data_IF_518247537010
#
_entry.id   IF_518247537010
#
_cell.length_a   1.000
_cell.length_b   1.000
_cell.length_c   1.000
_cell.angle_alpha   90.00
_cell.angle_beta   90.00
_cell.angle_gamma   90.00
#
_symmetry.space_group_name_H-M   'P 1'
#
loop_
_entity.id
_entity.type
_entity.pdbx_description
1 polymer ?
#
# COMPACT_ATOMS: atom_id res chain seq x y z
N UNK A 1 -62.72 -24.60 4.50
CA UNK A 1 -61.21 -24.52 5.04
C UNK A 1 -60.59 -23.35 4.06
N UNK A 2 -59.98 -22.68 5.24
CA UNK A 2 -59.52 -21.38 4.28
C UNK A 2 -58.27 -21.41 4.05
N UNK A 3 -57.50 -20.62 3.03
CA UNK A 3 -56.03 -21.14 2.89
C UNK A 3 -55.98 -19.17 2.78
N UNK A 4 -56.32 -18.71 4.08
CA UNK A 4 -55.46 -17.06 3.73
C UNK A 4 -54.20 -17.34 4.89
N UNK A 5 -53.01 -17.54 4.34
CA UNK A 5 -52.09 -17.03 5.14
C UNK A 5 -51.18 -18.13 4.83
N UNK A 6 -50.13 -18.29 3.79
CA UNK A 6 -48.92 -18.69 4.13
C UNK A 6 -47.67 -17.52 3.53
N UNK A 7 -46.84 -17.39 4.36
CA UNK A 7 -46.16 -16.05 4.39
C UNK A 7 -44.92 -16.60 3.97
N UNK A 8 -44.13 -16.17 2.85
CA UNK A 8 -42.89 -15.57 2.60
C UNK A 8 -41.53 -15.81 3.50
N UNK A 9 -41.68 -17.45 4.09
CA UNK A 9 -40.57 -17.53 4.74
C UNK A 9 -40.35 -19.01 4.57
N UNK A 10 -39.34 -19.91 3.97
CA UNK A 10 -38.94 -21.07 3.71
C UNK A 10 -38.03 -21.50 2.59
N UNK A 11 -37.78 -20.88 1.86
CA UNK A 11 -36.28 -21.50 1.05
C UNK A 11 -35.25 -22.45 1.71
N UNK A 12 -35.70 -23.53 2.25
CA UNK A 12 -34.80 -24.91 2.30
C UNK A 12 -35.01 -26.17 1.82
N UNK A 13 -34.78 -26.82 1.16
CA UNK A 13 -34.38 -27.80 0.44
C UNK A 13 -35.63 -28.52 0.24
N UNK A 14 -35.53 -28.35 -1.34
CA UNK A 14 -36.69 -29.10 -2.88
C UNK A 14 -35.79 -29.90 -2.86
N UNK A 15 -35.71 -31.86 -2.55
CA UNK A 15 -35.16 -32.20 -3.18
C UNK A 15 -36.03 -32.70 -4.57
N UNK A 16 -35.48 -33.01 -5.62
CA UNK A 16 -35.99 -33.35 -6.80
C UNK A 16 -36.70 -34.56 -6.89
N UNK A 17 -38.28 -34.14 -7.00
CA UNK A 17 -39.45 -34.92 -7.42
C UNK A 17 -39.75 -34.02 -8.83
N UNK A 18 -39.92 -34.94 -10.00
CA UNK A 18 -39.93 -34.54 -11.47
C UNK A 18 -42.02 -34.69 -11.82
N UNK A 19 -42.23 -35.22 -11.00
CA UNK A 19 -43.64 -35.19 -10.28
C UNK A 19 -44.49 -33.96 -9.81
N UNK A 20 -43.73 -33.11 -9.16
CA UNK A 20 -44.54 -32.19 -8.85
C UNK A 20 -44.15 -30.92 -9.65
N UNK A 21 -43.59 -30.93 -10.68
CA UNK A 21 -43.43 -30.33 -12.06
C UNK A 21 -44.62 -29.77 -12.77
N UNK A 22 -45.44 -31.53 -12.96
CA UNK A 22 -46.78 -31.38 -13.98
C UNK A 22 -47.86 -30.70 -12.77
N UNK A 23 -47.80 -30.38 -11.84
CA UNK A 23 -48.95 -30.42 -11.05
C UNK A 23 -48.98 -28.36 -10.98
N UNK A 24 -47.89 -27.65 -10.98
CA UNK A 24 -47.35 -26.24 -11.07
C UNK A 24 -47.90 -25.72 -12.32
N UNK A 25 -47.05 -26.78 -13.42
CA UNK A 25 -47.57 -25.89 -15.05
C UNK A 25 -48.78 -26.08 -15.58
N UNK A 26 -49.79 -26.92 -15.03
CA UNK A 26 -50.95 -26.96 -15.04
C UNK A 26 -51.84 -25.70 -14.60
N UNK A 27 -51.53 -25.40 -13.84
CA UNK A 27 -52.22 -23.93 -13.12
C UNK A 27 -51.84 -22.42 -13.75
N UNK A 28 -50.47 -22.49 -13.80
CA UNK A 28 -50.27 -21.21 -14.56
C UNK A 28 -50.62 -21.26 -16.40
N UNK A 29 -50.32 -22.16 -17.15
CA UNK A 29 -51.27 -22.41 -18.37
C UNK A 29 -52.55 -22.32 -18.09
N UNK A 30 -53.37 -22.78 -17.47
CA UNK A 30 -54.75 -22.37 -16.68
C UNK A 30 -55.16 -20.95 -16.76
N UNK A 31 -54.21 -20.01 -16.47
CA UNK A 31 -54.64 -18.37 -16.12
C UNK A 31 -54.17 -17.43 -17.51
N UNK A 32 -53.59 -17.74 -18.54
CA UNK A 32 -52.82 -17.16 -19.75
C UNK A 32 -53.93 -17.83 -20.86
N UNK A 33 -54.63 -19.27 -20.68
CA UNK A 33 -55.62 -19.75 -21.45
C UNK A 33 -56.82 -19.01 -20.95
N UNK A 34 -56.95 -17.77 -20.27
CA UNK A 34 -58.30 -17.73 -20.05
C UNK A 34 -59.12 -16.52 -21.36
N UNK A 35 -58.76 -16.33 -22.38
CA UNK A 35 -59.14 -15.36 -23.52
C UNK A 35 -59.44 -16.52 -24.95
N UNK A 36 -59.17 -17.86 -25.18
CA UNK A 36 -59.49 -18.55 -26.31
C UNK A 36 -60.60 -19.51 -25.83
N UNK A 37 -62.11 -19.73 -26.95
CA UNK A 37 -62.69 -20.31 -27.27
C UNK A 37 -62.45 -21.88 -27.48
N UNK A 38 -60.69 -22.25 -27.48
CA UNK A 38 -60.34 -23.42 -27.92
C UNK A 38 -60.72 -24.28 -27.11
N UNK A 39 -61.42 -24.36 -25.76
CA UNK A 39 -61.73 -25.53 -25.52
C UNK A 39 -62.51 -26.60 -26.03
N UNK A 40 -63.59 -26.50 -27.05
CA UNK A 40 -64.56 -26.79 -27.95
C UNK A 40 -63.43 -27.97 -28.69
N UNK A 41 -62.55 -27.86 -28.89
CA UNK A 41 -62.17 -28.50 -30.48
C UNK A 41 -60.78 -29.29 -29.90
N UNK A 42 -60.87 -30.14 -28.55
CA UNK A 42 -59.46 -30.30 -28.25
C UNK A 42 -59.29 -32.01 -28.83
N UNK A 43 -60.05 -32.57 -29.46
CA UNK A 43 -60.01 -33.73 -30.26
C UNK A 43 -58.32 -34.47 -30.90
N UNK A 44 -58.14 -33.24 -31.68
CA UNK A 44 -56.99 -33.47 -32.43
C UNK A 44 -56.07 -32.67 -33.18
N UNK A 45 -56.35 -31.11 -32.75
CA UNK A 45 -55.09 -30.18 -33.23
C UNK A 45 -53.93 -29.62 -32.34
N UNK A 46 -53.01 -29.40 -33.00
CA UNK A 46 -51.27 -29.57 -33.15
C UNK A 46 -51.21 -27.54 -32.50
N UNK A 47 -50.79 -27.06 -31.52
CA UNK A 47 -50.40 -25.62 -31.01
C UNK A 47 -49.49 -25.43 -31.68
N UNK A 48 -49.46 -24.07 -32.30
CA UNK A 48 -48.15 -23.55 -32.69
C UNK A 48 -47.82 -22.03 -32.10
N UNK A 49 -46.40 -21.88 -32.30
CA UNK A 49 -45.26 -20.96 -31.68
C UNK A 49 -45.29 -19.91 -32.64
N UNK A 50 -45.13 -18.40 -32.92
CA UNK A 50 -44.41 -17.80 -33.46
C UNK A 50 -43.64 -17.21 -32.64
N UNK A 51 -42.07 -17.68 -33.52
CA UNK A 51 -41.13 -17.13 -32.48
C UNK A 51 -41.11 -15.44 -32.45
N UNK A 52 -41.20 -15.07 -34.15
CA UNK A 52 -41.07 -13.50 -34.31
C UNK A 52 -42.03 -12.70 -33.33
N UNK A 53 -42.90 -13.53 -33.16
CA UNK A 53 -44.20 -12.56 -32.14
C UNK A 53 -44.21 -12.82 -30.68
N UNK A 54 -43.57 -13.95 -30.24
CA UNK A 54 -43.49 -14.64 -28.88
C UNK A 54 -44.87 -14.86 -28.63
N UNK A 55 -45.61 -15.61 -29.59
CA UNK A 55 -47.06 -15.81 -29.20
C UNK A 55 -47.68 -17.41 -29.52
N UNK A 56 -47.91 -17.95 -28.90
CA UNK A 56 -48.59 -19.26 -28.79
C UNK A 56 -50.12 -19.61 -29.40
N UNK A 57 -50.71 -20.09 -30.63
CA UNK A 57 -51.73 -20.12 -31.03
C UNK A 57 -52.52 -21.44 -31.82
N UNK A 58 -53.40 -21.17 -32.23
CA UNK A 58 -54.31 -22.46 -32.75
C UNK A 58 -54.49 -22.28 -34.71
N UNK A 59 -54.93 -23.01 -35.41
CA UNK A 59 -54.65 -22.49 -36.84
C UNK A 59 -56.18 -22.40 -36.77
N UNK A 60 -57.07 -22.48 -36.21
CA UNK A 60 -58.56 -21.82 -35.81
C UNK A 60 -59.12 -20.50 -35.48
N UNK A 61 -58.48 -20.10 -34.12
CA UNK A 61 -58.69 -19.54 -33.36
C UNK A 61 -58.38 -18.11 -33.49
N UNK A 62 -57.02 -18.26 -33.99
CA UNK A 62 -56.34 -17.03 -35.00
C UNK A 62 -56.66 -17.22 -36.22
N UNK A 63 -57.78 -16.87 -36.95
CA UNK A 63 -58.30 -17.02 -38.17
C UNK A 63 -57.24 -16.27 -38.98
N UNK A 64 -56.50 -17.05 -40.53
CA UNK A 64 -55.19 -16.73 -40.37
C UNK A 64 -54.26 -15.46 -40.22
N UNK A 65 -55.27 -14.25 -40.44
CA UNK A 65 -55.23 -12.87 -40.35
C UNK A 65 -54.32 -11.98 -40.15
N UNK A 66 -53.40 -12.77 -38.80
CA UNK A 66 -52.48 -11.74 -37.81
C UNK A 66 -50.91 -12.75 -38.46
N UNK A 67 -51.11 -13.53 -39.60
CA UNK A 67 -49.80 -14.52 -39.83
C UNK A 67 -49.60 -14.41 -41.54
N UNK A 68 -50.67 -14.26 -42.06
CA UNK A 68 -51.03 -14.33 -43.57
C UNK A 68 -51.01 -12.93 -43.92
N UNK A 69 -50.53 -12.48 -44.72
CA UNK A 69 -50.93 -11.18 -45.19
C UNK A 69 -50.59 -9.62 -44.91
N UNK A 70 -49.95 -9.05 -45.39
CA UNK A 70 -49.53 -7.47 -45.57
C UNK A 70 -49.43 -6.44 -44.80
N UNK A 71 -48.08 -5.97 -45.24
CA UNK A 71 -47.14 -4.73 -44.87
C UNK A 71 -46.10 -5.41 -43.76
N UNK A 72 -45.23 -5.80 -44.76
CA UNK A 72 -43.63 -5.27 -44.34
C UNK A 72 -42.59 -6.66 -44.20
N UNK A 73 -42.01 -7.13 -44.92
CA UNK A 73 -40.88 -8.05 -45.17
C UNK A 73 -40.34 -8.63 -43.75
N UNK A 74 -41.21 -9.19 -43.45
CA UNK A 74 -41.19 -10.04 -42.02
C UNK A 74 -41.90 -11.43 -42.37
N UNK A 75 -40.55 -12.45 -42.41
CA UNK A 75 -41.20 -14.05 -42.73
C UNK A 75 -41.12 -14.34 -41.12
N UNK A 76 -42.18 -14.38 -40.56
CA UNK A 76 -42.76 -14.75 -39.19
C UNK A 76 -42.44 -16.45 -39.08
N UNK A 77 -41.37 -16.60 -38.12
CA UNK A 77 -41.47 -18.20 -38.31
C UNK A 77 -42.02 -18.94 -37.60
N UNK A 78 -42.76 -19.94 -38.03
CA UNK A 78 -43.29 -20.49 -37.21
C UNK A 78 -42.75 -21.93 -36.81
N UNK A 79 -43.42 -22.04 -35.56
CA UNK A 79 -43.04 -23.94 -35.22
C UNK A 79 -43.92 -24.51 -34.65
N UNK A 80 -44.27 -25.61 -34.24
CA UNK A 80 -44.80 -26.47 -33.93
C UNK A 80 -44.49 -26.14 -31.85
N UNK A 81 -45.84 -26.07 -31.27
CA UNK A 81 -45.12 -25.26 -29.87
C UNK A 81 -44.78 -26.77 -29.02
N UNK A 82 -45.00 -27.95 -29.27
CA UNK A 82 -44.02 -29.17 -28.77
C UNK A 82 -42.94 -28.97 -28.99
N UNK A 83 -42.30 -28.27 -30.57
CA UNK A 83 -40.45 -28.35 -30.48
C UNK A 83 -40.50 -27.16 -30.11
N UNK A 84 -41.24 -25.79 -29.81
CA UNK A 84 -40.55 -24.25 -29.56
C UNK A 84 -40.71 -24.56 -27.80
N UNK A 85 -41.13 -25.36 -26.86
CA UNK A 85 -41.25 -25.76 -25.47
C UNK A 85 -39.96 -26.36 -25.24
N UNK A 86 -39.80 -27.19 -26.28
CA UNK A 86 -38.54 -27.81 -25.81
C UNK A 86 -37.30 -27.65 -25.96
N UNK A 87 -37.25 -26.92 -26.89
CA UNK A 87 -35.73 -25.66 -27.26
C UNK A 87 -35.86 -24.91 -26.63
N UNK A 88 -36.81 -23.89 -25.97
CA UNK A 88 -36.70 -22.82 -24.57
C UNK A 88 -36.56 -24.07 -23.19
N UNK A 89 -36.75 -24.52 -22.88
CA UNK A 89 -36.20 -25.47 -21.92
C UNK A 89 -35.08 -25.71 -22.01
N UNK A 90 -34.55 -26.15 -23.12
CA UNK A 90 -33.08 -26.42 -22.99
C UNK A 90 -31.80 -25.49 -22.63
N UNK A 91 -33.02 -24.03 -23.74
CA UNK A 91 -31.88 -22.86 -23.37
C UNK A 91 -31.89 -22.58 -22.26
N UNK A 92 -32.89 -22.42 -21.32
CA UNK A 92 -33.24 -22.24 -19.99
C UNK A 92 -32.49 -22.91 -19.47
N UNK A 93 -32.06 -24.34 -19.36
CA UNK A 93 -31.63 -25.03 -18.31
C UNK A 93 -29.65 -24.92 -18.57
N UNK A 94 -29.74 -24.48 -20.20
CA UNK A 94 -28.34 -23.98 -20.17
C UNK A 94 -27.89 -22.55 -19.26
N UNK A 95 -28.82 -21.49 -20.00
CA UNK A 95 -28.06 -20.66 -19.20
C UNK A 95 -28.60 -20.39 -17.37
N UNK A 96 -29.13 -21.17 -16.83
CA UNK A 96 -29.24 -21.73 -15.39
C UNK A 96 -27.98 -22.22 -15.05
N UNK A 97 -27.68 -23.28 -15.90
CA UNK A 97 -26.32 -24.05 -15.61
C UNK A 97 -25.08 -22.95 -15.87
N UNK A 98 -25.24 -21.89 -16.75
CA UNK A 98 -24.29 -21.29 -16.95
C UNK A 98 -23.84 -20.14 -15.79
N UNK A 99 -24.87 -19.74 -15.30
CA UNK A 99 -25.54 -18.66 -14.50
C UNK A 99 -24.97 -19.28 -13.16
N UNK A 100 -25.26 -20.81 -12.12
CA UNK A 100 -24.86 -21.69 -11.30
C UNK A 100 -23.02 -21.57 -11.40
N UNK A 101 -22.21 -21.89 -12.69
CA UNK A 101 -21.08 -22.12 -12.98
C UNK A 101 -20.71 -21.08 -12.64
N UNK A 102 -21.08 -19.41 -13.08
CA UNK A 102 -20.55 -17.99 -12.60
C UNK A 102 -20.45 -17.99 -10.99
N UNK A 103 -21.30 -18.27 -10.22
CA UNK A 103 -21.66 -17.82 -9.17
C UNK A 103 -20.77 -19.03 -8.40
N UNK A 104 -20.57 -20.18 -8.44
CA UNK A 104 -20.02 -20.92 -7.79
C UNK A 104 -18.39 -20.32 -8.21
N UNK A 105 -18.24 -20.03 -9.15
CA UNK A 105 -16.67 -19.38 -9.77
C UNK A 105 -16.17 -18.08 -8.55
N UNK A 106 -17.44 -17.34 -8.43
CA UNK A 106 -17.61 -16.14 -7.37
C UNK A 106 -17.58 -16.61 -6.15
N UNK A 107 -18.10 -17.47 -5.70
CA UNK A 107 -18.16 -17.90 -4.38
C UNK A 107 -16.76 -18.54 -4.25
N UNK A 108 -16.12 -19.02 -4.76
CA UNK A 108 -14.90 -19.51 -4.58
C UNK A 108 -13.57 -18.41 -4.73
N UNK A 109 -14.04 -17.51 -5.26
CA UNK A 109 -12.81 -16.36 -5.31
C UNK A 109 -13.26 -15.85 -3.87
N UNK A 110 -14.27 -15.47 -3.45
CA UNK A 110 -14.66 -14.50 -2.31
C UNK A 110 -14.16 -16.11 -1.42
N UNK A 111 -14.45 -17.14 -1.42
CA UNK A 111 -13.72 -17.49 0.13
C UNK A 111 -12.26 -17.79 0.19
N UNK A 112 -11.01 -17.78 -1.24
CA UNK A 112 -10.07 -17.32 -1.10
C UNK A 112 -9.58 -16.10 -0.55
N UNK A 113 -10.19 -15.14 -0.81
CA UNK A 113 -9.83 -13.78 0.01
C UNK A 113 -10.51 -13.75 1.20
N UNK A 114 -11.39 -15.07 2.27
CA UNK A 114 -11.54 -15.45 3.67
C UNK A 114 -10.22 -15.74 3.96
N UNK A 115 -10.07 -16.69 3.03
CA UNK A 115 -8.78 -17.30 3.67
C UNK A 115 -7.65 -16.75 3.85
N UNK A 116 -7.53 -15.59 2.95
CA UNK A 116 -6.46 -14.41 2.85
C UNK A 116 -6.60 -13.52 3.59
N UNK A 117 -7.55 -13.45 4.20
CA UNK A 117 -7.36 -12.52 5.60
C UNK A 117 -7.30 -12.88 6.75
N UNK A 118 -7.52 -14.42 6.74
CA UNK A 118 -7.15 -15.17 7.96
C UNK A 118 -5.75 -15.31 8.29
N UNK A 119 -4.98 -15.94 7.37
CA UNK A 119 -3.50 -15.94 7.18
C UNK A 119 -2.80 -14.21 7.56
N UNK A 120 -3.47 -13.63 6.84
CA UNK A 120 -3.09 -12.46 6.84
C UNK A 120 -3.09 -11.58 8.47
N UNK A 121 -4.07 -11.62 9.00
CA UNK A 121 -4.31 -11.83 10.15
C UNK A 121 -3.23 -12.86 11.37
N UNK A 122 -3.22 -13.31 11.25
CA UNK A 122 -2.60 -14.56 11.72
C UNK A 122 -1.00 -13.91 11.89
N UNK A 123 -0.46 -13.70 10.61
CA UNK A 123 0.56 -13.39 10.37
C UNK A 123 1.06 -11.62 10.93
N UNK A 124 0.30 -10.99 10.34
CA UNK A 124 0.19 -9.52 11.83
C UNK A 124 0.29 -10.02 13.03
N UNK A 125 -0.88 -10.95 14.10
CA UNK A 125 -0.49 -11.11 15.30
C UNK A 125 1.09 -11.87 15.85
N UNK A 126 1.52 -12.47 14.81
CA UNK A 126 2.95 -13.26 15.05
C UNK A 126 3.80 -12.29 15.33
N UNK A 127 4.06 -11.51 13.96
CA UNK A 127 4.52 -10.06 13.54
C UNK A 127 4.44 -8.98 15.02
N UNK A 128 3.54 -8.93 15.34
CA UNK A 128 3.43 -8.30 16.67
C UNK A 128 4.18 -9.12 17.79
N UNK A 129 3.95 -9.89 18.15
CA UNK A 129 4.42 -10.76 19.26
C UNK A 129 5.59 -10.88 19.20
N UNK A 130 6.61 -11.40 17.87
CA UNK A 130 7.72 -11.01 17.41
C UNK A 130 8.67 -9.94 18.09
N UNK A 131 8.00 -8.66 17.44
CA UNK A 131 8.43 -7.46 17.61
C UNK A 131 8.43 -6.90 19.22
N UNK A 132 7.39 -7.28 19.83
CA UNK A 132 7.32 -7.08 21.64
C UNK A 132 8.61 -8.05 22.36
N UNK A 133 8.85 -9.22 21.47
CA UNK A 133 9.53 -9.59 22.29
C UNK A 133 10.83 -9.18 22.04
N UNK A 134 11.26 -8.85 21.15
CA UNK A 134 12.15 -7.69 20.50
C UNK A 134 12.42 -6.70 21.47
N UNK A 135 11.66 -5.82 21.58
CA UNK A 135 11.78 -4.77 22.38
C UNK A 135 11.99 -5.31 23.72
N UNK A 136 11.27 -5.83 24.49
CA UNK A 136 11.29 -6.72 25.98
C UNK A 136 12.95 -7.33 26.17
N UNK A 137 13.47 -7.70 24.90
CA UNK A 137 15.18 -8.33 25.04
C UNK A 137 15.99 -7.26 24.41
N UNK A 138 15.69 -6.31 23.98
CA UNK A 138 16.88 -4.95 24.32
C UNK A 138 16.55 -4.29 25.68
N UNK A 139 15.42 -4.08 26.00
CA UNK A 139 14.82 -3.50 27.01
C UNK A 139 16.03 -4.37 28.50
N UNK A 140 15.79 -5.76 28.58
CA UNK A 140 15.99 -6.13 29.40
C UNK A 140 17.81 -6.37 28.96
N UNK A 141 18.36 -6.09 27.89
CA UNK A 141 20.15 -5.96 27.65
C UNK A 141 20.50 -5.20 28.67
N UNK A 142 19.81 -3.68 28.20
CA UNK A 142 20.47 -2.67 28.60
C UNK A 142 19.86 -1.97 29.99
N UNK A 143 19.09 -2.92 30.74
CA UNK A 143 18.73 -2.77 32.33
C UNK A 143 20.14 -3.98 32.70
N UNK A 144 20.51 -5.11 32.19
CA UNK A 144 21.60 -5.25 32.48
C UNK A 144 23.21 -4.62 32.71
N UNK A 145 23.30 -4.03 31.44
CA UNK A 145 24.17 -3.09 31.14
C UNK A 145 24.43 -1.99 31.75
N UNK A 146 23.36 -1.18 31.92
CA UNK A 146 23.23 0.00 33.22
C UNK A 146 23.70 -0.27 34.73
N UNK A 147 22.89 -1.66 34.93
CA UNK A 147 23.33 -2.09 36.61
C UNK A 147 24.72 -2.62 36.74
N UNK A 148 25.52 -3.67 35.83
CA UNK A 148 26.86 -3.58 35.49
C UNK A 148 27.56 -2.62 35.67
N UNK A 149 27.26 -0.87 34.78
CA UNK A 149 28.52 -0.19 34.76
C UNK A 149 28.31 0.91 35.87
N UNK A 150 26.73 0.47 36.90
CA UNK A 150 27.24 1.30 38.35
C UNK A 150 27.36 0.34 39.21
N UNK A 151 27.38 -1.29 39.11
CA UNK A 151 28.61 -1.38 40.09
C UNK A 151 29.92 -1.44 39.98
N UNK A 152 30.42 -1.40 38.74
CA UNK A 152 31.90 -1.44 38.52
C UNK A 152 32.32 -0.08 38.71
N UNK A 153 31.60 1.24 38.52
CA UNK A 153 31.91 2.52 38.83
C UNK A 153 32.08 2.28 40.19
N UNK A 154 31.12 1.62 41.17
CA UNK A 154 31.33 1.74 42.42
C UNK A 154 32.50 1.21 42.99
N UNK A 155 32.35 -0.15 42.71
CA UNK A 155 34.00 -0.83 42.88
C UNK A 155 35.29 0.03 42.71
N UNK A 156 35.55 0.34 41.29
CA UNK A 156 36.66 1.36 41.49
C UNK A 156 36.67 2.19 42.13
N UNK A 157 35.69 2.87 42.48
CA UNK A 157 35.72 4.07 43.35
C UNK A 157 36.12 3.99 44.77
N UNK A 158 35.44 2.52 45.37
CA UNK A 158 35.62 1.62 47.01
C UNK A 158 37.31 0.97 46.42
N UNK A 159 37.60 0.36 45.78
CA UNK A 159 39.46 0.50 45.44
C UNK A 159 40.26 1.21 45.73
N UNK A 160 39.69 2.26 45.42
CA UNK A 160 41.22 3.66 45.47
C UNK A 160 40.74 3.92 47.44
N UNK A 161 39.86 3.59 47.80
CA UNK A 161 39.39 4.43 49.09
C UNK A 161 39.86 3.51 49.82
N UNK A 162 39.66 2.15 49.68
CA UNK A 162 40.36 0.46 50.34
C UNK A 162 41.95 1.03 50.69
N UNK A 163 42.77 1.51 49.04
CA UNK A 163 43.81 1.71 48.92
C UNK A 163 44.40 2.90 49.96
N UNK A 164 44.31 3.73 50.16
CA UNK A 164 44.42 5.07 50.85
C UNK A 164 43.95 4.47 52.30
N UNK A 165 43.01 3.88 52.64
CA UNK A 165 42.93 3.40 54.35
C UNK A 165 44.06 2.34 54.22
N UNK A 166 44.22 1.37 53.40
CA UNK A 166 45.66 0.62 53.67
C UNK A 166 46.83 1.39 53.89
N UNK A 167 47.06 2.83 53.18
CA UNK A 167 48.36 3.26 53.49
C UNK A 167 48.03 4.46 54.54
N UNK A 168 47.39 4.65 55.07
CA UNK A 168 46.73 5.17 56.46
C UNK A 168 46.96 4.35 57.44
N UNK A 169 46.34 3.37 57.84
CA UNK A 169 46.63 2.25 58.93
C UNK A 169 48.47 1.96 58.74
N UNK A 170 48.99 1.68 57.71
CA UNK A 170 50.29 1.49 57.67
C UNK A 170 51.11 2.61 58.56
N UNK A 171 50.85 3.81 57.95
CA UNK A 171 51.80 4.73 58.49
C UNK A 171 50.98 5.20 60.27
N UNK A 172 49.95 4.80 60.22
CA UNK A 172 49.86 4.82 62.00
C UNK A 172 50.33 3.65 62.48
N UNK A 173 50.38 2.58 62.09
CA UNK A 173 50.97 1.41 62.83
C UNK A 173 52.73 2.03 63.08
N UNK A 174 52.69 2.23 61.73
CA UNK A 174 54.41 2.86 61.99
C UNK A 174 54.87 3.83 62.93
N UNK A 175 53.96 4.54 63.10
CA UNK A 175 53.72 5.81 64.46
C UNK A 175 53.49 5.94 65.90
N UNK A 176 52.88 4.68 65.78
CA UNK A 176 52.34 3.83 66.83
C UNK A 176 53.30 2.82 67.29
N UNK A 177 53.92 2.39 66.77
CA UNK A 177 55.27 1.66 67.05
C UNK A 177 56.53 2.08 67.25
N UNK A 178 56.85 3.25 66.60
CA UNK A 178 57.63 4.43 67.45
C UNK A 178 57.60 5.12 68.37
N UNK A 179 56.55 5.43 68.77
CA UNK A 179 56.04 5.72 70.12
C UNK A 179 56.20 4.78 71.30
N UNK A 180 55.38 3.60 70.94
CA UNK A 180 55.54 2.49 72.22
C UNK A 180 56.99 2.31 72.56
N UNK A 181 58.35 2.85 71.54
CA UNK A 181 60.17 2.49 71.83
C UNK A 181 60.19 3.93 72.66
N UNK A 182 59.42 5.48 72.87
CA UNK A 182 59.84 6.29 73.17
C UNK A 182 59.25 5.97 75.20
N UNK A 183 58.85 5.17 75.52
CA UNK A 183 57.85 5.08 76.63
C UNK A 183 58.95 4.54 78.14
N UNK A 184 60.50 4.20 77.31
CA UNK A 184 61.67 3.90 78.19
C UNK A 184 62.72 5.24 77.90
N UNK A 185 62.86 6.18 77.00
CA UNK A 185 63.95 7.07 76.59
C UNK A 185 63.76 8.35 77.67
N UNK A 186 65.23 8.30 78.04
CA UNK A 186 66.19 9.03 79.67
C UNK A 186 66.27 10.04 79.17
N UNK A 187 66.78 10.28 77.37
CA UNK A 187 68.03 11.65 77.04
C UNK A 187 67.28 12.18 76.36
N UNK A 188 67.58 14.07 76.31
CA UNK A 188 66.77 14.97 75.91
C UNK A 188 67.10 14.94 74.56
N UNK A 189 68.41 15.05 74.47
CA UNK A 189 69.00 15.56 72.92
C UNK A 189 68.02 14.59 71.79
N UNK A 190 67.78 13.08 72.38
CA UNK A 190 67.21 12.36 71.59
C UNK A 190 66.23 12.20 71.20
N UNK A 191 65.48 13.31 72.27
CA UNK A 191 63.63 13.05 72.20
C UNK A 191 63.63 14.44 71.07
N UNK A 192 64.68 15.35 71.53
CA UNK A 192 64.56 16.52 70.45
C UNK A 192 64.68 16.27 68.87
N UNK A 193 65.39 15.26 68.94
CA UNK A 193 65.88 14.90 67.32
C UNK A 193 64.69 14.29 66.86
N UNK A 194 64.30 13.55 67.92
CA UNK A 194 62.45 12.76 67.16
C UNK A 194 61.59 13.63 67.10
N UNK A 195 61.19 14.19 67.98
CA UNK A 195 59.90 15.57 67.94
C UNK A 195 60.15 16.13 66.67
N UNK A 196 61.67 17.13 65.97
CA UNK A 196 61.75 17.43 64.80
C UNK A 196 61.54 16.19 63.35
N UNK A 197 61.68 15.26 63.74
CA UNK A 197 61.33 13.68 62.90
C UNK A 197 59.52 13.60 62.32
N UNK A 198 59.21 13.96 64.04
CA UNK A 198 57.90 13.48 64.23
C UNK A 198 56.68 14.91 63.10
N UNK A 199 57.35 16.12 63.47
CA UNK A 199 56.56 17.16 62.69
C UNK A 199 57.06 17.12 61.31
N UNK A 200 58.07 16.84 60.92
CA UNK A 200 58.54 16.96 59.04
C UNK A 200 57.48 15.55 58.98
N UNK A 201 57.12 14.22 59.91
CA UNK A 201 56.71 13.51 58.96
C UNK A 201 55.01 13.95 59.09
N UNK A 202 54.33 14.89 60.13
CA UNK A 202 53.13 15.14 60.15
C UNK A 202 53.02 15.99 58.97
N UNK A 203 53.56 16.95 58.56
CA UNK A 203 54.08 17.58 57.17
C UNK A 203 53.32 16.92 55.65
N UNK A 204 53.64 15.50 55.89
CA UNK A 204 53.55 14.65 55.10
C UNK A 204 52.19 13.92 54.92
N UNK A 205 52.26 13.78 56.01
CA UNK A 205 50.70 13.15 56.77
C UNK A 205 49.32 14.27 56.12
N UNK A 206 49.52 15.49 56.51
CA UNK A 206 48.11 16.37 55.81
C UNK A 206 48.18 16.23 54.55
N UNK A 207 49.24 15.61 53.44
CA UNK A 207 48.43 15.37 52.30
C UNK A 207 47.99 13.81 52.51
N UNK A 208 47.71 13.16 53.49
CA UNK A 208 46.39 12.05 53.50
C UNK A 208 45.50 12.34 53.81
N UNK A 209 45.04 13.20 54.52
CA UNK A 209 43.90 14.01 55.15
C UNK A 209 42.60 13.96 54.57
N UNK A 210 43.16 14.33 53.04
CA UNK A 210 41.78 14.84 51.59
C UNK A 210 41.79 12.87 51.11
N UNK A 211 40.46 12.62 51.09
CA UNK A 211 39.97 11.47 50.33
C UNK A 211 40.22 11.77 48.72
N UNK A 212 40.97 10.77 48.25
CA UNK A 212 41.65 10.49 46.98
C UNK A 212 40.37 10.48 45.84
N UNK A 213 39.53 10.02 46.44
CA UNK A 213 38.27 9.73 45.84
C UNK A 213 36.72 10.06 46.50
N UNK A 214 35.87 10.34 45.75
CA UNK A 214 34.65 10.89 46.33
C UNK A 214 33.17 9.49 46.33
N UNK A 215 32.13 9.92 47.49
CA UNK A 215 30.84 8.75 47.32
C UNK A 215 29.93 9.20 46.31
N UNK A 216 30.38 9.89 45.17
CA UNK A 216 29.43 10.81 44.31
C UNK A 216 28.99 9.45 43.67
N UNK A 217 27.93 8.89 42.78
CA UNK A 217 27.42 8.48 42.00
C UNK A 217 25.97 8.05 41.85
N UNK A 218 25.57 8.80 40.50
CA UNK A 218 24.46 9.15 40.27
C UNK A 218 23.89 8.68 39.11
N UNK A 219 23.00 8.00 38.97
CA UNK A 219 22.19 7.45 37.57
C UNK A 219 20.76 8.56 37.35
N UNK A 220 21.19 9.85 36.13
CA UNK A 220 19.96 10.15 36.07
C UNK A 220 19.21 9.62 34.82
N UNK A 221 18.18 8.95 35.36
CA UNK A 221 16.97 8.66 34.32
C UNK A 221 16.03 10.14 33.92
N UNK A 222 16.14 10.51 32.90
CA UNK A 222 15.05 11.69 32.66
C UNK A 222 14.50 11.16 32.08
N UNK A 223 13.19 11.34 32.52
CA UNK A 223 11.62 11.38 32.80
C UNK A 223 11.05 12.16 30.84
N UNK A 224 11.94 12.68 30.09
CA UNK A 224 11.31 12.56 29.26
C UNK A 224 11.82 11.62 28.25
N UNK A 225 12.58 10.49 28.31
CA UNK A 225 12.99 8.96 27.81
C UNK A 225 11.18 8.31 27.98
N UNK A 226 10.99 8.40 29.71
CA UNK A 226 9.97 7.56 29.48
C UNK A 226 8.76 7.83 28.39
N UNK A 227 8.56 9.25 28.09
CA UNK A 227 7.54 9.95 27.93
C UNK A 227 7.73 9.74 26.31
N UNK A 228 8.79 9.57 25.50
CA UNK A 228 9.18 9.28 24.27
C UNK A 228 9.12 7.81 24.03
N UNK A 229 9.29 7.13 24.71
CA UNK A 229 9.36 4.90 24.77
C UNK A 229 7.47 5.38 24.72
N UNK A 230 6.71 5.78 25.52
CA UNK A 230 5.44 5.47 25.66
C UNK A 230 4.81 6.34 24.33
N UNK A 231 5.17 7.73 23.83
CA UNK A 231 5.22 8.19 22.03
C UNK A 231 5.44 6.73 21.27
N UNK A 232 6.57 6.09 21.64
CA UNK A 232 7.00 5.31 20.54
C UNK A 232 6.15 3.73 20.27
N UNK A 233 5.80 3.43 21.85
CA UNK A 233 4.99 2.65 22.08
C UNK A 233 3.49 3.03 20.87
N UNK A 234 3.19 4.11 21.07
CA UNK A 234 1.84 4.32 20.96
C UNK A 234 1.66 4.40 19.40
N UNK A 235 3.08 4.57 18.77
CA UNK A 235 2.73 4.67 17.36
C UNK A 235 3.33 3.32 16.66
N UNK A 236 3.32 2.16 17.37
CA UNK A 236 3.95 0.15 17.37
C UNK A 236 3.01 -0.08 16.49
N UNK A 237 2.00 0.19 17.44
CA UNK A 237 0.43 -0.48 16.94
C UNK A 237 -0.63 0.07 16.58
N UNK A 238 -0.71 -0.07 15.48
CA UNK A 238 -2.37 0.11 14.40
C UNK A 238 -2.82 -0.74 13.49
N UNK A 239 -3.41 -1.41 14.09
CA UNK A 239 -4.09 -2.55 13.09
C UNK A 239 -5.43 -1.33 11.49
N UNK A 240 -4.08 -1.73 10.62
CA UNK A 240 -4.83 -0.69 9.55
C UNK A 240 -5.73 -2.11 8.51
N UNK A 241 -7.32 -1.77 8.09
CA UNK A 241 -7.55 -2.28 7.21
C UNK A 241 -7.65 -1.70 5.90
N UNK A 242 -7.78 -2.32 4.74
CA UNK A 242 -8.02 -1.58 3.26
C UNK A 242 -8.87 -2.10 2.40
N UNK A 243 -9.81 -1.45 1.67
CA UNK A 243 -10.76 -1.78 0.48
C UNK A 243 -9.91 -1.96 -0.69
N UNK A 244 -8.82 -1.45 -1.01
CA UNK A 244 -8.15 -1.37 -2.10
C UNK A 244 -8.07 -2.79 -2.54
N UNK A 245 -8.40 -3.29 -4.02
CA UNK A 245 -7.99 -4.16 -4.63
C UNK A 245 -6.29 -4.78 -5.57
N UNK A 246 -5.23 -5.19 -5.01
CA UNK A 246 -4.27 -5.21 -5.03
C UNK A 246 -4.58 -4.96 -7.20
N UNK A 247 -4.98 -5.57 -7.40
CA UNK A 247 -4.94 -5.67 -9.23
C UNK A 247 -4.77 -4.12 -9.76
N UNK A 248 -5.50 -3.36 -9.31
CA UNK A 248 -5.68 -1.83 -9.58
C UNK A 248 -4.12 -0.86 -9.25
N UNK A 249 -3.18 -1.29 -8.35
CA UNK A 249 -2.00 -0.43 -8.00
C UNK A 249 -0.62 -0.81 -7.88
N UNK A 250 0.13 -1.57 -8.86
CA UNK A 250 1.01 -1.86 -9.10
C UNK A 250 1.97 -1.45 -9.77
N UNK A 251 3.19 -0.40 -9.53
CA UNK A 251 4.23 -0.17 -10.45
C UNK A 251 5.87 -1.53 -9.82
N UNK A 252 6.62 -1.98 -11.02
CA UNK A 252 7.56 -2.89 -11.33
C UNK A 252 8.44 -2.44 -11.85
N UNK A 253 9.87 -2.37 -11.32
CA UNK A 253 11.18 -1.57 -11.51
C UNK A 253 11.72 -2.80 -13.31
N UNK A 254 12.05 -2.16 -14.23
CA UNK A 254 13.20 -3.27 -14.84
C UNK A 254 14.01 -2.16 -15.28
N UNK A 255 15.36 -2.35 -15.11
CA UNK A 255 16.74 -1.65 -14.76
C UNK A 255 16.87 -1.56 -16.67
N UNK A 256 17.53 -0.56 -17.14
CA UNK A 256 18.06 -0.03 -18.35
C UNK A 256 19.03 -0.49 -17.58
N UNK A 257 20.05 -0.84 -18.69
CA UNK A 257 21.44 -1.40 -18.85
C UNK A 257 22.81 -1.02 -17.72
N UNK A 258 23.55 -1.45 -17.16
CA UNK A 258 25.07 -1.38 -16.80
C UNK A 258 25.83 -0.47 -18.05
N UNK A 259 26.37 0.13 -17.13
CA UNK A 259 28.06 0.76 -17.71
C UNK A 259 28.69 1.23 -16.23
N UNK A 260 29.85 -0.01 -16.38
CA UNK A 260 31.15 0.16 -15.58
C UNK A 260 30.75 1.17 -14.01
N UNK A 261 31.00 0.65 -13.33
CA UNK A 261 31.92 1.08 -12.35
C UNK A 261 32.21 -0.21 -11.89
N UNK A 262 34.24 -0.31 -10.85
CA UNK A 262 34.19 -1.25 -10.46
C UNK A 262 34.40 -1.56 -8.86
N UNK A 263 33.25 -1.22 -8.35
CA UNK A 263 32.72 -1.09 -6.91
C UNK A 263 31.55 -1.94 -6.65
N UNK A 264 31.12 -2.88 -6.29
CA UNK A 264 30.07 -3.13 -6.07
C UNK A 264 29.63 -3.21 -4.90
N UNK A 265 28.80 -1.48 -4.75
CA UNK A 265 27.84 -1.54 -3.92
C UNK A 265 26.09 -1.88 -4.81
N UNK A 266 25.85 -3.06 -4.61
CA UNK A 266 24.58 -3.52 -4.84
C UNK A 266 23.48 -3.00 -4.74
N UNK A 267 23.12 -1.36 -5.35
CA UNK A 267 21.96 -0.88 -4.69
C UNK A 267 20.77 -1.55 -5.30
N UNK A 268 19.44 -2.31 -4.90
CA UNK A 268 19.24 -3.32 -5.14
C UNK A 268 17.57 -2.37 -5.70
N UNK A 269 16.91 -2.42 -6.25
CA UNK A 269 16.29 -1.31 -7.27
C UNK A 269 14.87 -1.47 -5.85
N UNK A 270 14.67 -0.33 -5.69
CA UNK A 270 13.36 -0.14 -4.91
C UNK A 270 11.82 0.68 -5.32
N UNK A 271 10.91 -0.01 -4.89
CA UNK A 271 9.67 0.08 -5.62
C UNK A 271 8.87 1.24 -4.36
N UNK A 272 8.41 2.31 -4.98
CA UNK A 272 7.59 3.33 -4.27
C UNK A 272 6.16 2.79 -4.79
N UNK A 273 5.34 3.11 -3.53
CA UNK A 273 4.05 2.87 -3.63
C UNK A 273 3.56 3.77 -2.75
N UNK A 274 2.41 5.17 -3.62
CA UNK A 274 2.11 6.10 -2.94
C UNK A 274 0.74 5.72 -2.39
N UNK A 275 0.95 5.44 -0.90
CA UNK A 275 -0.43 4.94 -0.29
C UNK A 275 -1.18 5.89 0.12
N UNK A 276 -1.60 7.07 -0.77
CA UNK A 276 -3.16 8.08 -0.56
C UNK A 276 -3.48 8.20 0.43
N UNK A 277 -4.45 7.17 0.63
CA UNK A 277 -4.94 6.93 1.85
C UNK A 277 -4.10 7.08 3.45
N UNK A 278 -3.13 7.21 3.39
CA UNK A 278 -2.12 7.07 4.71
C UNK A 278 -1.25 8.51 4.60
N UNK A 279 -1.40 8.99 3.35
CA UNK A 279 -0.37 10.14 3.17
C UNK A 279 1.20 9.49 3.17
N UNK A 280 1.52 8.37 3.31
CA UNK A 280 2.74 8.20 2.91
C UNK A 280 3.05 7.47 1.49
N UNK A 281 4.56 7.11 1.62
CA UNK A 281 5.25 6.49 0.41
C UNK A 281 5.59 5.30 1.06
N UNK A 282 5.11 3.92 0.63
CA UNK A 282 6.02 2.27 1.28
C UNK A 282 6.98 2.32 0.16
N UNK A 283 8.35 2.29 0.23
CA UNK A 283 9.21 1.67 0.04
C UNK A 283 9.27 0.18 -0.06
N UNK A 284 9.34 -0.70 -0.71
CA UNK A 284 9.57 -1.66 -1.06
C UNK A 284 10.84 -2.22 -1.67
N UNK A 285 11.69 -3.51 -1.39
CA UNK A 285 12.86 -3.88 -1.91
C UNK A 285 12.32 -4.67 -3.42
N UNK A 286 13.18 -5.14 -4.29
CA UNK A 286 12.74 -5.71 -5.57
C UNK A 286 12.01 -7.27 -5.57
N UNK A 287 12.01 -7.14 -3.81
CA UNK A 287 11.43 -9.00 -3.53
C UNK A 287 9.74 -8.16 -3.19
N UNK A 288 9.69 -6.92 -3.40
CA UNK A 288 8.46 -6.00 -2.57
C UNK A 288 8.10 -6.44 -1.60
N UNK A 289 9.01 -6.37 -1.18
CA UNK A 289 9.08 -6.73 0.94
C UNK A 289 9.53 -5.25 1.25
N UNK A 290 8.50 -5.38 2.45
CA UNK A 290 8.56 -3.75 3.36
C UNK A 290 9.53 -3.42 3.38
N UNK A 291 10.30 -2.09 3.03
CA UNK A 291 11.50 -1.72 3.26
C UNK A 291 11.55 -0.34 4.90
N UNK A 292 10.57 0.46 4.56
CA UNK A 292 10.54 1.70 5.23
C UNK A 292 9.24 1.81 4.79
N UNK A 293 8.54 2.97 5.63
CA UNK A 293 7.69 4.20 5.26
C UNK A 293 8.42 5.48 4.89
N UNK A 294 8.23 5.91 4.02
CA UNK A 294 8.40 7.58 3.49
C UNK A 294 7.84 8.59 4.19
N UNK A 295 7.49 9.54 4.95
CA UNK A 295 6.42 10.49 5.32
C UNK A 295 6.89 12.09 4.87
N UNK A 296 5.98 12.70 4.76
CA UNK A 296 6.82 14.03 4.30
C UNK A 296 5.34 15.21 4.09
N UNK A 297 5.87 16.13 5.01
CA UNK A 297 4.39 17.08 4.49
C UNK A 297 3.81 17.10 2.96
N UNK A 298 4.74 17.30 2.01
CA UNK A 298 3.65 17.02 0.96
C UNK A 298 2.93 15.86 0.42
N UNK A 299 2.67 14.66 1.02
CA UNK A 299 2.10 13.77 1.03
C UNK A 299 0.28 14.13 2.49
N UNK A 300 0.51 14.97 3.23
CA UNK A 300 -0.69 15.09 3.72
C UNK A 300 -1.96 15.25 3.43
N UNK A 301 -3.29 14.94 4.32
CA UNK A 301 -4.27 15.69 3.56
C UNK A 301 -4.68 14.24 2.71
N UNK A 302 -4.42 13.18 2.38
CA UNK A 302 -4.72 11.92 1.64
C UNK A 302 -4.94 12.15 0.39
N UNK A 303 -3.85 13.48 -0.39
CA UNK A 303 -4.49 14.25 -1.42
C UNK A 303 -3.21 14.03 -2.42
N UNK A 304 -2.28 12.99 -2.15
CA UNK A 304 -1.42 13.39 -3.38
C UNK A 304 -1.88 11.60 -4.71
N UNK A 305 -1.67 12.50 -5.84
CA UNK A 305 -2.63 11.23 -6.98
C UNK A 305 -1.23 10.89 -7.98
N UNK A 306 -0.30 11.61 -7.97
CA UNK A 306 0.34 10.85 -8.69
C UNK A 306 1.62 10.98 -7.95
N UNK A 307 2.59 10.09 -8.42
CA UNK A 307 4.29 9.75 -8.15
C UNK A 307 5.01 9.67 -9.07
N UNK A 308 6.27 10.21 -9.74
CA UNK A 308 7.27 9.62 -10.72
C UNK A 308 8.85 9.42 -9.94
N UNK A 309 9.62 8.77 -10.93
CA UNK A 309 11.31 8.96 -10.65
C UNK A 309 11.78 10.07 -11.40
N UNK A 310 12.60 10.78 -10.29
CA UNK A 310 13.30 12.35 -11.15
C UNK A 310 14.49 12.32 -10.82
N UNK A 311 15.70 12.66 -11.97
CA UNK A 311 16.69 13.01 -11.34
C UNK A 311 17.16 13.90 -10.94
N UNK A 312 17.73 14.27 -9.59
CA UNK A 312 17.80 15.54 -9.04
C UNK A 312 19.49 15.81 -9.61
N UNK A 313 19.64 16.92 -10.03
CA UNK A 313 20.72 17.77 -10.51
C UNK A 313 21.51 18.82 -10.03
N UNK A 314 20.94 19.15 -9.08
CA UNK A 314 21.54 20.47 -8.19
C UNK A 314 22.83 20.36 -7.82
N UNK A 315 23.10 21.48 -8.09
CA UNK A 315 25.19 21.63 -8.13
C UNK A 315 25.26 22.10 -7.06
N UNK A 316 26.88 21.51 -6.68
CA UNK A 316 27.85 22.06 -5.59
C UNK A 316 27.64 21.78 -4.00
N UNK A 317 27.80 19.79 -4.20
CA UNK A 317 28.84 19.52 -3.49
C UNK A 317 28.58 17.66 -3.47
N UNK A 318 29.48 17.37 -3.97
CA UNK A 318 29.29 15.83 -3.28
C UNK A 318 28.03 15.21 -3.12
N UNK A 319 27.17 14.33 -4.99
CA UNK A 319 27.01 13.62 -4.60
C UNK A 319 26.72 12.74 -5.68
N UNK A 320 27.24 12.79 -7.33
CA UNK A 320 26.61 12.40 -8.41
C UNK A 320 25.55 11.43 -8.13
N UNK A 321 24.22 11.22 -8.64
CA UNK A 321 23.28 10.18 -8.54
C UNK A 321 22.76 9.85 -7.76
N UNK A 322 22.00 10.89 -7.36
CA UNK A 322 20.55 10.57 -6.29
C UNK A 322 18.89 10.09 -7.06
N UNK A 323 18.69 9.16 -7.70
CA UNK A 323 17.34 9.09 -7.90
C UNK A 323 16.44 9.57 -6.81
N UNK A 324 15.49 10.96 -7.06
CA UNK A 324 14.87 11.67 -6.39
C UNK A 324 13.17 10.69 -6.79
N UNK A 325 12.19 11.14 -6.12
CA UNK A 325 10.78 11.40 -6.29
C UNK A 325 9.89 12.37 -6.35
N UNK A 326 9.31 12.75 -7.24
CA UNK A 326 8.01 14.30 -7.68
C UNK A 326 7.02 13.27 -7.31
N UNK A 327 5.80 13.95 -6.51
CA UNK A 327 4.64 14.22 -6.04
C UNK A 327 3.97 15.21 -6.64
N UNK A 328 2.61 14.73 -6.61
CA UNK A 328 1.44 15.86 -6.76
C UNK A 328 0.74 15.44 -6.18
N UNK A 329 0.16 17.25 -5.64
CA UNK A 329 -1.25 17.10 -4.29
C UNK A 329 -1.80 18.09 -5.28
N UNK A 330 -3.03 17.25 -5.24
CA UNK A 330 -4.38 17.81 -5.93
C UNK A 330 -5.09 18.94 -4.95
N UNK A 331 -4.72 18.63 -3.94
CA UNK A 331 -5.45 19.60 -3.25
C UNK A 331 -5.12 21.16 -3.00
N UNK A 332 -3.42 20.70 -2.35
CA UNK A 332 -2.65 22.04 -2.42
C UNK A 332 -1.92 22.08 -3.38
N UNK A 333 -2.42 21.66 -4.55
CA UNK A 333 -2.00 21.81 -5.97
C UNK A 333 -0.16 22.18 -6.35
N UNK A 334 0.28 21.57 -5.20
CA UNK A 334 1.84 21.57 -4.93
C UNK A 334 2.09 20.19 -6.02
N UNK A 335 3.55 20.41 -6.70
CA UNK A 335 4.20 19.72 -7.56
C UNK A 335 5.84 19.39 -6.37
N UNK A 336 6.32 18.62 -5.83
CA UNK A 336 7.24 18.21 -4.52
C UNK A 336 8.13 17.20 -5.04
N UNK A 337 9.30 17.95 -4.94
CA UNK A 337 10.32 16.74 -5.45
C UNK A 337 11.00 16.82 -4.02
N UNK A 338 11.24 15.19 -3.84
CA UNK A 338 12.04 14.65 -2.66
C UNK A 338 12.87 13.56 -2.69
N UNK A 339 13.98 13.88 -2.06
CA UNK A 339 15.28 12.50 -1.81
C UNK A 339 14.53 11.12 -2.07
N UNK A 340 15.60 10.17 -1.85
CA UNK A 340 15.12 9.16 -1.57
C UNK A 340 14.63 9.06 -0.46
N UNK A 341 15.27 9.20 0.59
CA UNK A 341 15.58 9.53 2.46
C UNK A 341 14.25 10.22 2.39
N UNK A 342 13.80 11.20 1.70
CA UNK A 342 12.27 12.12 2.24
C UNK A 342 12.79 13.71 2.52
N UNK A 343 13.51 14.02 2.27
CA UNK A 343 14.35 15.44 2.39
C UNK A 343 13.48 16.37 1.20
N UNK A 344 12.94 17.65 1.38
CA UNK A 344 12.55 18.29 0.26
C UNK A 344 13.55 18.72 -0.47
N UNK A 345 13.32 18.74 -1.78
CA UNK A 345 14.40 19.27 -2.95
C UNK A 345 13.94 20.48 -3.18
N UNK A 346 12.53 20.51 -4.01
CA UNK A 346 12.24 21.70 -4.43
C UNK A 346 10.47 21.42 -3.99
N UNK A 347 9.79 22.59 -4.15
CA UNK A 347 8.35 22.77 -4.47
C UNK A 347 7.92 23.62 -5.57
N UNK A 348 7.06 23.51 -6.58
CA UNK A 348 6.51 24.20 -7.44
C UNK A 348 4.79 24.02 -7.36
N UNK A 349 4.43 25.42 -8.03
CA UNK A 349 2.78 25.30 -8.24
C UNK A 349 2.65 26.21 -9.59
N UNK A 350 0.84 25.83 -10.27
CA UNK A 350 1.16 27.19 -10.94
C UNK A 350 -0.30 27.39 -11.08
N UNK A 351 -0.47 28.11 -11.79
CA UNK A 351 -2.10 29.01 -11.20
C UNK A 351 -3.32 28.93 -12.12
N UNK A 352 -2.90 27.72 -13.32
CA UNK A 352 -4.00 27.20 -13.60
C UNK A 352 -4.26 25.36 -13.26
N UNK A 353 -3.38 25.05 -12.54
CA UNK A 353 -3.96 24.04 -11.66
C UNK A 353 -5.21 23.81 -11.09
N UNK A 354 -6.15 23.10 -11.65
CA UNK A 354 -7.11 22.67 -11.28
C UNK A 354 -7.53 21.52 -9.83
N UNK A 355 -7.30 20.39 -10.74
CA UNK A 355 -7.47 19.10 -10.18
C UNK A 355 -6.10 18.51 -11.11
N UNK A 356 -4.84 18.38 -10.27
CA UNK A 356 -3.91 17.50 -11.07
C UNK A 356 -3.75 15.98 -10.40
N UNK A 357 -4.01 15.41 -11.16
CA UNK A 357 -4.37 14.05 -11.00
C UNK A 357 -2.81 12.84 -11.08
N UNK A 358 -2.21 13.07 -11.95
CA UNK A 358 -1.12 12.33 -12.50
C UNK A 358 0.18 13.04 -12.43
N UNK A 359 1.43 12.41 -12.15
CA UNK A 359 3.16 13.18 -12.68
C UNK A 359 3.76 11.48 -13.72
N UNK A 360 4.35 12.30 -14.63
CA UNK A 360 5.19 11.44 -15.22
C UNK A 360 6.18 12.40 -15.42
N UNK A 361 7.74 11.55 -15.65
CA UNK A 361 9.16 12.63 -16.19
C UNK A 361 9.52 11.87 -17.17
N UNK A 362 10.24 12.66 -18.19
CA UNK A 362 10.41 12.07 -18.99
C UNK A 362 12.03 11.87 -19.25
N UNK A 363 12.62 10.72 -19.15
CA UNK A 363 13.67 10.15 -18.76
C UNK A 363 14.83 11.11 -19.92
N UNK A 364 14.55 11.39 -20.57
CA UNK A 364 15.18 12.06 -21.73
C UNK A 364 16.01 13.40 -21.20
N UNK A 365 14.80 14.69 -21.20
CA UNK A 365 15.43 15.90 -21.03
C UNK A 365 15.14 16.34 -18.99
N UNK A 366 14.47 15.15 -18.82
CA UNK A 366 13.87 15.53 -17.15
C UNK A 366 12.60 16.49 -16.69
N UNK A 367 11.56 16.42 -18.15
CA UNK A 367 10.85 17.39 -18.40
C UNK A 367 9.70 16.84 -17.59
N UNK A 368 9.07 17.71 -16.81
CA UNK A 368 8.05 17.31 -15.62
C UNK A 368 6.61 17.67 -16.45
N UNK A 369 5.59 16.30 -16.27
CA UNK A 369 4.79 16.58 -17.03
C UNK A 369 3.48 16.03 -16.03
N UNK A 370 2.52 17.00 -16.27
CA UNK A 370 1.28 16.97 -14.79
C UNK A 370 0.09 16.65 -15.59
N UNK A 371 -0.90 15.52 -15.56
CA UNK A 371 -2.31 15.70 -16.07
C UNK A 371 -2.71 16.30 -14.97
N UNK A 372 -3.98 16.78 -15.65
CA UNK A 372 -4.77 17.61 -14.73
C UNK A 372 -6.76 17.80 -15.31
N UNK A 373 -7.26 17.14 -14.82
CA UNK A 373 -8.25 16.59 -15.20
C UNK A 373 -9.51 17.90 -15.03
N UNK A 374 -9.11 18.82 -14.22
CA UNK A 374 -10.06 20.40 -14.31
C UNK A 374 -10.08 21.10 -16.14
N UNK A 375 -8.97 21.26 -16.44
CA UNK A 375 -8.74 22.04 -17.66
C UNK A 375 -8.87 20.46 -18.51
N UNK A 376 -8.79 19.78 -18.19
CA UNK A 376 -8.67 18.16 -18.70
C UNK A 376 -7.27 18.59 -19.95
N UNK A 377 -6.19 18.68 -19.89
CA UNK A 377 -5.27 18.80 -20.38
C UNK A 377 -3.88 18.36 -19.57
N UNK A 378 -2.86 18.32 -20.32
CA UNK A 378 -1.41 17.89 -19.54
C UNK A 378 -0.58 19.30 -19.80
N UNK A 379 0.17 19.39 -18.52
CA UNK A 379 0.91 20.64 -18.46
C UNK A 379 2.17 20.28 -18.90
N UNK A 380 3.62 20.44 -19.04
CA UNK A 380 4.40 20.53 -19.29
C UNK A 380 5.55 21.26 -18.96
N UNK A 381 6.35 21.19 -18.26
CA UNK A 381 7.45 21.47 -17.40
C UNK A 381 8.31 21.77 -17.75
N UNK A 382 9.45 22.22 -17.37
CA UNK A 382 11.20 21.88 -17.81
C UNK A 382 11.28 21.62 -15.77
N UNK A 383 12.39 20.99 -15.99
CA UNK A 383 13.02 20.89 -14.85
C UNK A 383 13.15 21.98 -13.62
N UNK A 384 13.08 23.10 -13.58
CA UNK A 384 12.89 23.59 -12.43
C UNK A 384 11.29 24.51 -12.39
N UNK A 385 10.61 23.84 -13.30
CA UNK A 385 9.17 24.01 -12.70
C UNK A 385 8.45 25.46 -13.88
N UNK A 386 9.70 25.39 -15.01
CA UNK A 386 8.62 26.55 -15.83
C UNK A 386 7.79 25.88 -17.04
N UNK A 387 6.62 26.29 -17.21
CA UNK A 387 5.64 25.51 -18.38
C UNK A 387 6.22 26.30 -19.68
N UNK A 388 6.33 24.92 -20.36
CA UNK A 388 7.11 24.85 -21.58
C UNK A 388 5.72 25.08 -22.69
N UNK A 389 4.62 24.13 -22.23
CA UNK A 389 3.47 23.71 -22.92
C UNK A 389 2.48 23.08 -22.43
N UNK A 390 1.34 22.73 -23.20
CA UNK A 390 0.20 22.64 -22.58
C UNK A 390 -0.14 21.48 -24.16
N UNK A 391 -0.55 19.85 -23.04
CA UNK A 391 -1.36 19.37 -24.33
C UNK A 391 -3.02 18.80 -24.20
N UNK A 392 -3.18 18.96 -25.70
CA UNK A 392 -4.74 17.89 -25.41
C UNK A 392 -5.83 19.76 -24.92
N UNK A 393 -6.70 19.42 -24.84
CA UNK A 393 -8.15 20.21 -24.17
C UNK A 393 -9.27 19.14 -23.90
N UNK A 394 -10.20 19.56 -23.11
CA UNK A 394 -11.31 18.98 -22.83
C UNK A 394 -12.70 18.67 -24.24
N UNK A 395 -12.80 17.22 -24.26
CA UNK A 395 -13.22 16.90 -25.18
C UNK A 395 -13.11 15.46 -25.50
N UNK A 396 -14.24 15.00 -26.90
CA UNK A 396 -14.11 13.40 -27.15
C UNK A 396 -13.27 13.35 -28.23
N UNK A 397 -12.90 13.77 -29.35
CA UNK A 397 -12.02 14.08 -30.18
C UNK A 397 -10.76 13.47 -30.35
N UNK A 398 -9.80 12.75 -31.26
CA UNK A 398 -8.65 12.64 -31.18
C UNK A 398 -7.77 13.74 -30.55
N UNK A 399 -6.83 13.76 -29.58
CA UNK A 399 -6.42 15.20 -29.32
C UNK A 399 -6.54 15.74 -27.87
N UNK A 400 -7.73 15.13 -27.86
CA UNK A 400 -8.98 16.13 -26.63
C UNK A 400 -8.55 14.91 -25.18
N UNK A 401 -9.23 15.34 -24.04
CA UNK A 401 -9.42 14.30 -23.10
C UNK A 401 -10.96 14.53 -22.22
N UNK A 402 -11.11 13.34 -21.77
CA UNK A 402 -12.42 13.73 -21.18
C UNK A 402 -12.25 13.74 -19.48
N UNK A 403 -11.68 12.39 -18.95
CA UNK A 403 -11.55 11.99 -17.70
C UNK A 403 -10.23 11.23 -17.76
N UNK A 404 -8.90 11.82 -17.71
CA UNK A 404 -7.28 10.93 -17.40
C UNK A 404 -7.83 10.69 -16.27
N UNK A 405 -7.05 8.83 -16.49
CA UNK A 405 -6.71 8.25 -15.37
C UNK A 405 -5.20 8.20 -15.10
N UNK A 406 -4.24 7.92 -15.76
CA UNK A 406 -3.04 8.07 -16.08
C UNK A 406 -2.01 8.65 -16.95
N UNK A 407 -0.98 9.23 -16.77
CA UNK A 407 0.01 9.65 -17.79
C UNK A 407 1.17 9.32 -17.86
N UNK A 408 2.12 8.54 -18.97
CA UNK A 408 3.33 8.08 -18.90
C UNK A 408 4.03 8.90 -20.33
N UNK A 409 5.23 8.42 -20.23
CA UNK A 409 6.33 8.61 -21.21
C UNK A 409 7.05 7.64 -21.69
N UNK A 410 7.28 7.50 -22.94
CA UNK A 410 7.84 6.52 -23.42
C UNK A 410 9.23 6.19 -23.70
N UNK A 411 10.01 5.33 -24.47
CA UNK A 411 11.08 5.17 -24.34
C UNK A 411 11.69 6.58 -25.53
N UNK A 412 11.02 6.84 -26.51
CA UNK A 412 11.41 7.79 -27.48
C UNK A 412 10.80 9.03 -27.23
N UNK A 413 10.47 9.42 -25.96
CA UNK A 413 9.77 10.85 -25.73
C UNK A 413 7.89 11.00 -25.78
N UNK A 414 7.46 9.98 -25.91
CA UNK A 414 5.72 9.68 -26.54
C UNK A 414 5.39 10.09 -25.19
N UNK A 415 4.41 10.73 -25.15
CA UNK A 415 3.13 11.37 -24.22
C UNK A 415 2.28 10.32 -24.16
N UNK A 416 1.85 9.33 -23.08
CA UNK A 416 1.42 8.18 -23.45
C UNK A 416 -0.27 8.45 -22.46
N UNK A 417 -1.28 8.87 -22.88
CA UNK A 417 -2.09 9.19 -21.92
C UNK A 417 -3.46 8.59 -22.07
N UNK A 418 -4.12 7.86 -20.79
CA UNK A 418 -4.73 6.57 -20.32
C UNK A 418 -6.12 7.46 -19.96
N UNK A 419 -7.57 8.00 -20.82
CA UNK A 419 -8.60 8.46 -20.36
C UNK A 419 -9.25 7.23 -20.70
N UNK A 420 -10.44 7.28 -21.13
CA UNK A 420 -11.46 6.58 -21.71
C UNK A 420 -11.06 5.78 -23.07
N UNK A 421 -9.56 5.78 -23.63
CA UNK A 421 -9.43 5.51 -24.33
C UNK A 421 -7.72 5.42 -23.91
N UNK A 422 -6.73 4.87 -24.90
CA UNK A 422 -5.14 4.97 -24.66
C UNK A 422 -4.88 6.05 -25.83
N UNK A 423 -4.32 7.20 -25.99
CA UNK A 423 -3.91 8.35 -26.52
C UNK A 423 -2.24 8.28 -26.72
N UNK A 424 -1.62 8.17 -27.36
CA UNK A 424 -0.23 8.58 -28.26
C UNK A 424 0.00 10.12 -28.78
N UNK A 425 1.18 10.81 -28.24
CA UNK A 425 1.50 11.44 -28.59
C UNK A 425 2.87 12.36 -28.86
N UNK A 426 3.58 12.46 -29.70
CA UNK A 426 5.22 13.12 -29.73
C UNK A 426 5.59 13.74 -28.31
N UNK A 427 6.57 14.33 -28.16
CA UNK A 427 7.13 14.64 -27.09
C UNK A 427 7.32 16.15 -27.15
N UNK A 428 6.61 16.97 -28.40
CA UNK A 428 6.20 18.11 -28.72
C UNK A 428 4.45 18.20 -28.55
N UNK A 429 3.72 17.48 -27.94
CA UNK A 429 2.40 17.45 -27.51
C UNK A 429 1.43 17.28 -28.98
N UNK A 430 1.78 17.00 -30.41
CA UNK A 430 1.37 16.60 -31.48
C UNK A 430 0.09 15.25 -31.43
N UNK A 431 -0.92 15.22 -31.71
CA UNK A 431 -1.25 13.69 -31.42
C UNK A 431 -1.08 12.89 -32.79
N UNK A 432 -0.41 11.98 -32.27
CA UNK A 432 -0.16 10.22 -33.19
C UNK A 432 -1.13 9.78 -33.34
N UNK A 433 -1.72 8.87 -32.45
CA UNK A 433 -2.62 7.68 -32.47
C UNK A 433 -3.15 7.35 -31.24
N UNK A 434 -4.35 7.02 -31.51
CA UNK A 434 -5.28 6.12 -30.35
C UNK A 434 -5.47 4.78 -30.89
N UNK A 435 -5.52 3.83 -29.63
CA UNK A 435 -5.71 2.84 -29.25
C UNK A 435 -7.16 2.27 -29.96
N UNK A 436 -6.85 1.37 -30.72
CA UNK A 436 -8.41 0.66 -30.64
C UNK A 436 -9.57 0.19 -29.79
N UNK A 437 -10.66 0.25 -29.42
CA UNK A 437 -11.49 -0.54 -28.59
C UNK A 437 -12.74 -1.68 -29.44
N UNK A 438 -12.66 -2.78 -28.66
CA UNK A 438 -13.14 -3.57 -28.82
C UNK A 438 -14.62 -3.17 -28.96
N UNK A 439 -16.03 -4.41 -29.59
CA UNK A 439 -17.01 -4.11 -29.50
C UNK A 439 -17.54 -3.81 -27.90
N UNK A 440 -16.75 -4.52 -26.93
CA UNK A 440 -16.95 -3.86 -25.59
C UNK A 440 -16.18 -3.24 -24.92
N UNK A 441 -15.39 -2.15 -25.38
CA UNK A 441 -15.14 -1.23 -25.11
C UNK A 441 -13.47 -1.55 -24.32
N UNK A 442 -13.07 -2.37 -24.56
CA UNK A 442 -11.04 -2.66 -23.99
C UNK A 442 -10.47 -2.70 -25.25
N UNK A 443 -9.58 -1.84 -24.88
CA UNK A 443 -8.19 -1.58 -26.07
C UNK A 443 -7.94 -2.67 -26.05
N UNK A 444 -7.37 -2.65 -27.89
CA UNK A 444 -7.12 -4.26 -28.16
C UNK A 444 -5.48 -3.72 -28.28
N UNK A 445 -5.09 -4.51 -26.86
CA UNK A 445 -3.82 -4.31 -26.75
C UNK A 445 -2.79 -6.03 -27.72
N UNK A 446 -2.92 -6.05 -29.08
CA UNK A 446 -1.90 -6.48 -29.91
C UNK A 446 -0.58 -5.54 -30.13
N UNK A 447 0.23 -6.07 -29.86
CA UNK A 447 2.19 -5.83 -29.94
C UNK A 447 2.33 -7.26 -31.07
N UNK A 448 1.72 -6.36 -32.34
CA UNK A 448 2.96 -7.41 -33.39
C UNK A 448 4.43 -7.84 -32.97
N UNK A 449 4.66 -8.64 -32.34
CA UNK A 449 6.28 -9.11 -32.23
C UNK A 449 6.60 -8.38 -33.61
N UNK A 450 7.93 -8.03 -34.03
CA UNK A 450 8.29 -7.92 -34.86
C UNK A 450 8.18 -9.01 -36.67
N UNK A 451 7.93 -8.42 -37.69
CA UNK A 451 8.93 -8.45 -38.86
C UNK A 451 9.45 -7.39 -39.61
N UNK A 452 11.05 -7.39 -40.12
CA UNK A 452 11.51 -7.16 -41.00
C UNK A 452 11.71 -5.88 -41.04
N UNK A 453 12.27 -4.65 -40.93
CA UNK A 453 13.08 -4.14 -42.18
C UNK A 453 14.18 -5.15 -43.30
N UNK A 454 13.44 -4.81 -44.71
CA UNK A 454 14.45 -5.37 -45.48
C UNK A 454 14.26 -4.25 -46.36
#
# INVERSE_FOLDING_TARGET
>A
MDLHKVTETSIKKIFVNPNVLYFFFNVHIYKHFSNFNCFLYFSFQELLFCETCDTVFCLQCTGGSNHSSTSGDSEHTIIPFSIAIKRMSEILLYKANECVSKLKAAQDTVTQELDRLENAKQSCLDALEKTFLQISDIMSRTHEELAKNVTDASATKRKVLEEQIALIQAETEKVQSECEDLQYQVEVRSITARISNLAQKLDSVSSLSDPRENAFLSCDVSSDVIRQVEKSLAALARVRTTTTFPSLSTLSLKDVFAAVNPFPISISPQVYVLDTGNSRIKVLDSDLRFVRHLEHPALLGKSCTGIATIHIDDTEAELKNKTGLIVVNWRSKDVTKITSEGDTVSSFTHADFIEPTDVAVDPTYGHILIADNGPACVFVFDTRGKLLFQVGKKGSTPGCFSLMSSITVGAGGEIIIADSRIQVFNGKGDFMLEFPQDAKGKNLTRWCSGQGVG
#
